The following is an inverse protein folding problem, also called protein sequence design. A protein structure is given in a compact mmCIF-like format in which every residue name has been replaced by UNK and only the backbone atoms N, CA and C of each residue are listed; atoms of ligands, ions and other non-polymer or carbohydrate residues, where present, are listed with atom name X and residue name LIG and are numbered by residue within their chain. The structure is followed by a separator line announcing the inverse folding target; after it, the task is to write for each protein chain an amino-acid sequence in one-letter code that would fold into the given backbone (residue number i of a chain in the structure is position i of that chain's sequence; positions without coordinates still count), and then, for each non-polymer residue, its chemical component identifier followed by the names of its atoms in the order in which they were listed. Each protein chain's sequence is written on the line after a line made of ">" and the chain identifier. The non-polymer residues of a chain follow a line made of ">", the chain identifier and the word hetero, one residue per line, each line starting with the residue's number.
data_IF_913610729467
#
_entry.id   IF_913610729467
#
_cell.length_a   1.000
_cell.length_b   1.000
_cell.length_c   1.000
_cell.angle_alpha   90.00
_cell.angle_beta   90.00
_cell.angle_gamma   90.00
#
_symmetry.space_group_name_H-M   'P 1'
#
loop_
_entity.id
_entity.type
_entity.pdbx_description
1 polymer ?
2 non-polymer ?
3 non-polymer ?
4 water ?
#
# COMPACT_ATOMS: atom_id res chain seq x y z
N UNK A 1 -14.27 22.61 -0.75
CA UNK A 1 -15.04 22.19 -1.96
C UNK A 1 -14.12 21.52 -2.99
N UNK A 2 -13.59 20.34 -2.66
CA UNK A 2 -12.86 19.51 -3.62
C UNK A 2 -13.84 19.00 -4.65
N UNK A 3 -13.39 18.95 -5.92
CA UNK A 3 -14.14 18.37 -7.02
C UNK A 3 -13.29 17.36 -7.76
N UNK A 4 -13.91 16.25 -8.15
CA UNK A 4 -13.27 15.21 -8.94
C UNK A 4 -13.10 15.74 -10.37
N UNK A 5 -11.86 15.98 -10.85
CA UNK A 5 -11.68 16.46 -12.22
C UNK A 5 -11.96 15.32 -13.18
N UNK A 6 -12.57 15.64 -14.33
CA UNK A 6 -12.70 14.71 -15.43
C UNK A 6 -11.29 14.33 -15.88
N UNK A 7 -11.13 13.07 -16.34
CA UNK A 7 -9.93 12.64 -17.05
C UNK A 7 -9.73 13.51 -18.29
N UNK A 8 -8.48 13.82 -18.70
CA UNK A 8 -8.24 14.56 -19.93
C UNK A 8 -8.33 13.70 -21.21
N UNK A 9 -8.93 12.52 -21.11
CA UNK A 9 -9.11 11.59 -22.22
C UNK A 9 -10.22 10.61 -21.82
N UNK A 10 -10.75 9.87 -22.80
CA UNK A 10 -11.71 8.81 -22.54
C UNK A 10 -11.09 7.75 -21.62
N UNK A 11 -11.95 7.04 -20.90
CA UNK A 11 -11.52 6.00 -19.97
C UNK A 11 -10.78 4.85 -20.66
N UNK A 12 -11.01 4.68 -21.98
CA UNK A 12 -10.40 3.60 -22.76
C UNK A 12 -9.18 4.05 -23.58
N UNK A 13 -8.75 5.31 -23.43
CA UNK A 13 -7.72 5.92 -24.30
C UNK A 13 -6.29 5.44 -24.03
N UNK A 14 -6.07 4.80 -22.87
CA UNK A 14 -4.76 4.32 -22.49
C UNK A 14 -4.62 2.80 -22.58
N UNK A 15 -5.70 2.13 -23.02
CA UNK A 15 -5.77 0.67 -23.03
C UNK A 15 -4.72 0.04 -23.94
N UNK A 16 -4.62 0.53 -25.17
CA UNK A 16 -3.61 0.06 -26.11
C UNK A 16 -2.17 0.34 -25.65
N UNK A 17 -2.00 1.26 -24.70
CA UNK A 17 -0.69 1.61 -24.12
C UNK A 17 -0.39 0.95 -22.74
N UNK A 18 -1.30 0.09 -22.26
CA UNK A 18 -1.06 -0.76 -21.12
C UNK A 18 -1.73 -0.39 -19.80
N UNK A 19 -2.66 0.56 -19.83
CA UNK A 19 -3.51 0.89 -18.68
C UNK A 19 -4.97 0.75 -19.13
N UNK A 20 -5.64 -0.30 -18.61
CA UNK A 20 -6.94 -0.73 -19.13
C UNK A 20 -8.05 0.24 -18.74
N UNK A 21 -9.16 0.15 -19.46
CA UNK A 21 -10.37 0.90 -19.17
C UNK A 21 -10.81 0.60 -17.75
N UNK A 22 -10.75 -0.68 -17.36
CA UNK A 22 -11.17 -1.10 -16.02
C UNK A 22 -10.38 -0.38 -14.93
N UNK A 23 -9.06 -0.26 -15.12
CA UNK A 23 -8.22 0.46 -14.17
C UNK A 23 -8.62 1.93 -14.02
N UNK A 24 -8.86 2.61 -15.15
CA UNK A 24 -9.28 4.02 -15.08
C UNK A 24 -10.64 4.19 -14.42
N UNK A 25 -11.59 3.29 -14.69
CA UNK A 25 -12.89 3.31 -14.03
C UNK A 25 -12.71 3.18 -12.49
N UNK A 26 -12.09 2.09 -12.03
CA UNK A 26 -11.86 1.92 -10.58
C UNK A 26 -11.05 3.06 -10.00
N UNK A 27 -9.95 3.40 -10.67
CA UNK A 27 -8.93 4.28 -10.09
C UNK A 27 -9.44 5.71 -10.02
N UNK A 28 -10.03 6.19 -11.11
CA UNK A 28 -10.57 7.55 -11.18
C UNK A 28 -11.96 7.65 -10.56
N UNK A 29 -12.87 6.76 -10.97
CA UNK A 29 -14.31 6.90 -10.64
C UNK A 29 -14.61 6.45 -9.21
N UNK A 30 -13.77 5.59 -8.63
CA UNK A 30 -13.95 5.14 -7.26
C UNK A 30 -12.89 5.65 -6.29
N UNK A 31 -11.61 5.35 -6.56
CA UNK A 31 -10.55 5.74 -5.63
C UNK A 31 -10.40 7.26 -5.51
N UNK A 32 -10.23 7.95 -6.64
CA UNK A 32 -10.03 9.39 -6.60
C UNK A 32 -11.29 10.06 -6.04
N UNK A 33 -12.47 9.60 -6.49
CA UNK A 33 -13.75 10.07 -5.96
C UNK A 33 -13.81 9.97 -4.42
N UNK A 34 -13.32 8.87 -3.86
CA UNK A 34 -13.32 8.69 -2.41
C UNK A 34 -12.43 9.73 -1.71
N UNK A 35 -11.27 10.07 -2.29
CA UNK A 35 -10.40 11.10 -1.71
C UNK A 35 -11.09 12.47 -1.70
N UNK A 36 -11.79 12.78 -2.80
CA UNK A 36 -12.57 14.02 -2.91
C UNK A 36 -13.68 14.05 -1.85
N UNK A 37 -14.50 13.00 -1.82
CA UNK A 37 -15.68 12.94 -0.95
C UNK A 37 -15.28 12.88 0.52
N UNK A 38 -14.33 11.99 0.85
CA UNK A 38 -13.87 11.85 2.23
C UNK A 38 -13.13 13.11 2.69
N UNK A 39 -12.30 13.67 1.80
CA UNK A 39 -11.69 14.98 2.01
C UNK A 39 -12.68 16.07 2.35
N UNK A 40 -13.72 16.25 1.51
CA UNK A 40 -14.80 17.22 1.78
C UNK A 40 -15.49 16.99 3.13
N UNK A 41 -15.84 15.74 3.43
CA UNK A 41 -16.50 15.43 4.68
C UNK A 41 -15.62 15.81 5.88
N UNK A 42 -14.32 15.52 5.80
CA UNK A 42 -13.41 15.77 6.92
C UNK A 42 -13.09 17.24 7.08
N UNK A 43 -13.00 17.95 5.95
CA UNK A 43 -12.68 19.38 5.92
C UNK A 43 -13.86 20.31 6.35
N UNK A 44 -15.10 19.88 6.05
CA UNK A 44 -16.31 20.66 6.35
C UNK A 44 -16.35 21.11 7.82
N UNK A 45 -16.54 22.42 8.02
CA UNK A 45 -16.61 23.03 9.33
C UNK A 45 -15.32 23.13 10.12
N UNK A 46 -14.17 22.97 9.45
CA UNK A 46 -12.85 23.20 10.05
C UNK A 46 -12.19 24.47 9.45
N UNK A 47 -11.04 24.84 10.07
CA UNK A 47 -10.20 25.94 9.56
C UNK A 47 -9.72 25.77 8.10
N UNK A 48 -9.74 24.53 7.59
CA UNK A 48 -9.25 24.23 6.23
C UNK A 48 -10.28 24.38 5.09
N UNK A 49 -11.57 24.54 5.45
CA UNK A 49 -12.67 24.58 4.47
C UNK A 49 -12.58 25.69 3.40
N UNK A 50 -11.98 26.83 3.74
CA UNK A 50 -11.75 27.90 2.77
C UNK A 50 -10.71 27.58 1.70
N UNK A 51 -9.74 26.73 2.06
CA UNK A 51 -8.43 26.76 1.42
C UNK A 51 -8.26 25.90 0.16
N UNK A 52 -7.24 26.24 -0.65
CA UNK A 52 -6.84 25.44 -1.82
C UNK A 52 -6.24 24.11 -1.37
N UNK A 53 -6.33 23.10 -2.23
CA UNK A 53 -5.76 21.79 -1.93
C UNK A 53 -4.30 21.95 -1.51
N UNK A 54 -3.55 22.77 -2.27
CA UNK A 54 -2.13 22.97 -2.00
C UNK A 54 -1.89 23.50 -0.58
N UNK A 55 -2.68 24.50 -0.17
CA UNK A 55 -2.56 25.06 1.17
C UNK A 55 -2.88 24.01 2.23
N UNK A 56 -3.88 23.17 1.96
CA UNK A 56 -4.32 22.15 2.90
C UNK A 56 -3.23 21.08 3.08
N UNK A 57 -2.62 20.65 1.98
CA UNK A 57 -1.54 19.66 2.00
C UNK A 57 -0.35 20.17 2.82
N UNK A 58 0.13 21.37 2.50
CA UNK A 58 1.27 21.97 3.17
C UNK A 58 1.00 22.25 4.65
N UNK A 59 -0.23 22.66 4.97
CA UNK A 59 -0.61 23.03 6.31
C UNK A 59 -0.90 21.86 7.26
N UNK A 60 -1.29 20.71 6.71
CA UNK A 60 -1.68 19.55 7.50
C UNK A 60 -0.61 18.46 7.58
N UNK A 61 0.41 18.57 6.73
CA UNK A 61 1.55 17.66 6.78
C UNK A 61 2.24 17.74 8.14
N UNK A 62 2.44 16.58 8.78
CA UNK A 62 3.15 16.45 10.05
C UNK A 62 4.48 15.74 9.77
N UNK A 63 5.55 16.55 9.71
CA UNK A 63 6.90 16.10 9.38
C UNK A 63 7.40 15.08 10.41
N UNK A 64 7.65 13.86 9.95
CA UNK A 64 8.19 12.81 10.79
C UNK A 64 7.15 11.84 11.35
N UNK A 65 5.86 12.17 11.19
CA UNK A 65 4.79 11.25 11.59
C UNK A 65 4.75 10.10 10.62
N UNK A 66 4.56 8.89 11.16
CA UNK A 66 4.42 7.70 10.36
C UNK A 66 3.05 7.76 9.67
N UNK A 67 2.02 8.08 10.44
CA UNK A 67 0.66 8.21 9.95
C UNK A 67 0.28 9.69 10.02
N UNK A 68 -0.28 10.21 8.91
CA UNK A 68 -0.73 11.60 8.81
C UNK A 68 -2.23 11.63 9.18
N UNK A 69 -2.82 12.84 9.30
CA UNK A 69 -4.25 13.00 9.56
C UNK A 69 -5.12 12.54 8.37
N UNK A 70 -6.40 12.29 8.64
CA UNK A 70 -7.38 11.97 7.62
C UNK A 70 -7.48 13.07 6.57
N UNK A 71 -7.50 14.33 7.04
CA UNK A 71 -7.50 15.48 6.15
C UNK A 71 -6.28 15.45 5.23
N UNK A 72 -5.10 15.25 5.80
CA UNK A 72 -3.90 15.18 4.96
C UNK A 72 -3.99 14.03 3.95
N UNK A 73 -4.35 12.84 4.43
CA UNK A 73 -4.36 11.64 3.61
C UNK A 73 -5.20 11.85 2.34
N UNK A 74 -6.39 12.46 2.53
CA UNK A 74 -7.32 12.67 1.43
C UNK A 74 -6.98 13.88 0.53
N UNK A 75 -6.57 14.98 1.15
CA UNK A 75 -6.19 16.19 0.42
C UNK A 75 -4.98 15.93 -0.48
N UNK A 76 -3.96 15.26 0.09
CA UNK A 76 -2.73 14.96 -0.63
C UNK A 76 -3.00 14.02 -1.80
N UNK A 77 -3.80 12.98 -1.54
CA UNK A 77 -4.16 12.02 -2.57
C UNK A 77 -5.02 12.66 -3.68
N UNK A 78 -5.92 13.58 -3.31
CA UNK A 78 -6.68 14.33 -4.30
C UNK A 78 -5.72 15.08 -5.27
N UNK A 79 -4.80 15.84 -4.69
CA UNK A 79 -3.82 16.58 -5.48
C UNK A 79 -2.97 15.63 -6.35
N UNK A 80 -2.49 14.53 -5.75
CA UNK A 80 -1.63 13.58 -6.45
C UNK A 80 -2.32 13.00 -7.69
N UNK A 81 -3.56 12.56 -7.50
CA UNK A 81 -4.33 11.92 -8.58
C UNK A 81 -4.67 12.95 -9.69
N UNK A 82 -4.95 14.19 -9.31
CA UNK A 82 -5.21 15.26 -10.28
C UNK A 82 -4.02 15.47 -11.18
N UNK A 83 -2.80 15.44 -10.61
CA UNK A 83 -1.57 15.60 -11.40
C UNK A 83 -1.37 14.36 -12.28
N UNK A 84 -1.48 13.17 -11.67
CA UNK A 84 -1.28 11.89 -12.33
C UNK A 84 -2.06 11.77 -13.67
N UNK A 85 -3.37 12.06 -13.65
CA UNK A 85 -4.16 11.95 -14.88
C UNK A 85 -3.63 12.83 -16.02
N UNK A 86 -3.20 14.06 -15.67
CA UNK A 86 -2.67 15.05 -16.62
C UNK A 86 -1.29 14.66 -17.14
N UNK A 87 -0.53 13.90 -16.33
CA UNK A 87 0.82 13.49 -16.67
C UNK A 87 0.89 12.32 -17.64
N UNK A 88 -0.27 11.70 -17.93
CA UNK A 88 -0.39 10.65 -18.93
C UNK A 88 -1.26 11.15 -20.08
N UNK A 89 -1.23 10.45 -21.21
CA UNK A 89 -2.03 10.79 -22.36
C UNK A 89 -1.97 9.72 -23.44
N UNK A 90 -2.95 9.68 -24.38
CA UNK A 90 -2.90 8.76 -25.53
C UNK A 90 -1.83 9.17 -26.54
N UNK A 91 -1.57 8.29 -27.51
CA UNK A 91 -0.63 8.53 -28.60
C UNK A 91 0.60 7.65 -28.47
N UNK A 92 0.97 6.99 -29.56
CA UNK A 92 2.15 6.13 -29.62
C UNK A 92 3.37 7.07 -29.76
N UNK A 93 4.49 6.65 -29.17
CA UNK A 93 5.78 7.38 -29.21
C UNK A 93 5.63 8.90 -29.01
N UNK A 94 5.06 9.29 -27.86
CA UNK A 94 4.93 10.71 -27.49
C UNK A 94 6.32 11.34 -27.39
N UNK A 95 6.45 12.59 -27.86
CA UNK A 95 7.75 13.26 -27.97
C UNK A 95 8.10 14.07 -26.72
N UNK A 96 9.40 14.20 -26.44
CA UNK A 96 9.91 14.94 -25.31
C UNK A 96 10.40 16.32 -25.77
N UNK A 97 9.86 17.43 -25.22
CA UNK A 97 10.36 18.76 -25.58
C UNK A 97 11.85 18.94 -25.22
N UNK A 98 12.56 19.66 -26.08
CA UNK A 98 13.96 19.96 -25.94
C UNK A 98 14.41 20.42 -24.57
N UNK A 99 13.69 21.39 -23.99
CA UNK A 99 14.12 21.97 -22.71
C UNK A 99 14.14 20.90 -21.63
N UNK A 100 13.12 20.04 -21.61
CA UNK A 100 13.08 18.93 -20.65
C UNK A 100 14.21 17.91 -20.92
N UNK A 101 14.35 17.51 -22.19
CA UNK A 101 15.38 16.54 -22.56
C UNK A 101 16.77 17.00 -22.15
N UNK A 102 17.09 18.26 -22.47
CA UNK A 102 18.36 18.86 -22.11
C UNK A 102 18.59 18.81 -20.57
N UNK A 103 17.54 19.14 -19.80
CA UNK A 103 17.66 19.18 -18.35
C UNK A 103 17.86 17.76 -17.79
N UNK A 104 17.16 16.78 -18.37
CA UNK A 104 17.29 15.39 -17.95
C UNK A 104 18.69 14.83 -18.25
N UNK A 105 19.23 15.16 -19.45
CA UNK A 105 20.56 14.72 -19.83
C UNK A 105 21.61 15.34 -18.90
N UNK A 106 21.42 16.63 -18.57
CA UNK A 106 22.33 17.33 -17.68
C UNK A 106 22.32 16.75 -16.25
N UNK A 107 21.14 16.34 -15.76
CA UNK A 107 21.00 15.91 -14.37
C UNK A 107 21.25 14.42 -14.18
N UNK A 108 20.98 13.59 -15.21
CA UNK A 108 21.05 12.14 -15.08
C UNK A 108 22.03 11.46 -16.04
N UNK A 109 22.60 12.22 -16.99
CA UNK A 109 23.48 11.68 -18.01
C UNK A 109 22.78 11.33 -19.32
N UNK A 110 21.55 10.84 -19.22
CA UNK A 110 20.73 10.46 -20.37
C UNK A 110 19.28 10.29 -19.91
N UNK A 111 18.34 10.29 -20.86
CA UNK A 111 16.95 9.96 -20.55
C UNK A 111 16.82 8.50 -20.12
N UNK A 112 17.55 7.58 -20.74
CA UNK A 112 17.51 6.15 -20.36
C UNK A 112 17.88 5.96 -18.85
N UNK A 113 18.94 6.63 -18.42
CA UNK A 113 19.39 6.62 -17.02
C UNK A 113 18.35 7.23 -16.07
N UNK A 114 17.77 8.37 -16.46
CA UNK A 114 16.65 8.95 -15.72
C UNK A 114 15.54 7.94 -15.51
N UNK A 115 15.14 7.26 -16.60
CA UNK A 115 14.06 6.32 -16.54
C UNK A 115 14.36 5.13 -15.61
N UNK A 116 15.58 4.60 -15.68
CA UNK A 116 16.01 3.54 -14.76
C UNK A 116 15.99 3.97 -13.29
N UNK A 117 16.48 5.18 -13.00
CA UNK A 117 16.46 5.72 -11.63
C UNK A 117 15.02 5.91 -11.13
N UNK A 118 14.13 6.41 -11.99
CA UNK A 118 12.76 6.65 -11.64
C UNK A 118 12.07 5.31 -11.30
N UNK A 119 12.24 4.32 -12.20
CA UNK A 119 11.68 2.98 -11.99
C UNK A 119 12.24 2.33 -10.70
N UNK A 120 13.55 2.48 -10.44
CA UNK A 120 14.17 1.96 -9.21
C UNK A 120 13.52 2.60 -7.96
N UNK A 121 13.30 3.91 -8.00
CA UNK A 121 12.67 4.59 -6.87
C UNK A 121 11.24 4.06 -6.62
N UNK A 122 10.47 3.88 -7.71
CA UNK A 122 9.12 3.38 -7.62
C UNK A 122 9.06 1.97 -7.02
N UNK A 123 9.98 1.11 -7.46
CA UNK A 123 10.08 -0.26 -6.97
C UNK A 123 10.49 -0.26 -5.49
N UNK A 124 11.30 0.74 -5.10
CA UNK A 124 11.90 0.85 -3.79
C UNK A 124 11.01 1.43 -2.69
N UNK A 125 9.83 1.97 -3.03
CA UNK A 125 8.93 2.51 -2.02
C UNK A 125 8.12 1.33 -1.47
N UNK A 126 8.47 0.90 -0.25
CA UNK A 126 7.84 -0.27 0.35
C UNK A 126 6.45 0.05 0.89
N UNK A 127 5.45 -0.63 0.37
CA UNK A 127 4.04 -0.38 0.64
C UNK A 127 3.46 0.50 -0.46
N UNK A 128 2.57 1.43 -0.06
CA UNK A 128 1.87 2.33 -0.96
C UNK A 128 2.64 3.63 -1.03
N UNK A 129 2.59 4.26 -2.20
CA UNK A 129 3.17 5.59 -2.39
C UNK A 129 3.36 5.97 -3.83
N UNK A 130 4.37 6.80 -4.08
CA UNK A 130 4.56 7.52 -5.35
C UNK A 130 6.04 7.62 -5.64
N UNK A 131 6.41 7.52 -6.92
CA UNK A 131 7.73 7.96 -7.40
C UNK A 131 7.58 9.31 -8.13
N UNK A 132 8.59 10.17 -8.01
CA UNK A 132 8.52 11.50 -8.56
C UNK A 132 9.82 11.89 -9.24
N UNK A 133 9.69 12.72 -10.28
CA UNK A 133 10.75 13.60 -10.76
C UNK A 133 10.37 14.97 -10.27
N UNK A 134 11.25 15.62 -9.52
CA UNK A 134 10.97 16.94 -8.98
C UNK A 134 12.05 17.94 -9.36
N UNK A 135 11.68 19.22 -9.31
CA UNK A 135 12.60 20.32 -9.32
C UNK A 135 12.58 20.82 -7.89
N UNK A 136 13.72 20.79 -7.21
CA UNK A 136 13.79 21.24 -5.80
C UNK A 136 14.01 22.74 -5.70
N UNK A 137 14.08 23.27 -4.47
CA UNK A 137 14.19 24.72 -4.25
C UNK A 137 15.51 25.34 -4.71
N UNK A 138 16.52 24.51 -5.01
CA UNK A 138 17.76 24.96 -5.69
C UNK A 138 17.69 24.90 -7.22
N UNK A 139 16.55 24.44 -7.76
CA UNK A 139 16.36 24.24 -9.18
C UNK A 139 16.94 22.97 -9.74
N UNK A 140 17.39 22.07 -8.87
CA UNK A 140 17.98 20.78 -9.30
C UNK A 140 16.86 19.79 -9.60
N UNK A 141 17.01 19.00 -10.66
CA UNK A 141 16.09 17.94 -11.01
C UNK A 141 16.59 16.64 -10.36
N UNK A 142 15.69 15.90 -9.73
CA UNK A 142 16.06 14.68 -9.06
C UNK A 142 14.83 13.83 -8.82
N UNK A 143 15.10 12.54 -8.53
CA UNK A 143 14.09 11.54 -8.28
C UNK A 143 13.83 11.49 -6.78
N UNK A 144 12.55 11.39 -6.41
CA UNK A 144 12.19 11.17 -5.01
C UNK A 144 11.15 10.07 -4.93
N UNK A 145 10.88 9.61 -3.71
CA UNK A 145 9.78 8.68 -3.46
C UNK A 145 9.13 9.04 -2.16
N UNK A 146 7.82 8.79 -2.07
CA UNK A 146 7.05 9.16 -0.90
C UNK A 146 6.06 8.05 -0.55
N UNK A 147 5.69 7.99 0.73
CA UNK A 147 4.67 7.07 1.24
C UNK A 147 3.26 7.61 1.13
N UNK A 148 2.33 6.70 0.80
CA UNK A 148 0.91 6.94 0.95
C UNK A 148 0.49 8.16 0.09
N UNK A 149 0.03 9.23 0.72
CA UNK A 149 -0.28 10.46 0.01
C UNK A 149 0.79 11.56 0.02
N UNK A 150 1.87 11.35 0.81
CA UNK A 150 2.93 12.34 0.90
C UNK A 150 3.46 12.65 -0.51
N UNK A 151 3.86 13.89 -0.75
CA UNK A 151 4.16 14.34 -2.10
C UNK A 151 5.14 15.51 -2.06
N UNK A 152 5.61 16.00 -3.23
CA UNK A 152 6.62 17.06 -3.27
C UNK A 152 6.28 18.37 -2.61
N UNK A 153 4.98 18.68 -2.49
CA UNK A 153 4.56 19.90 -1.83
C UNK A 153 5.00 19.89 -0.38
N UNK A 154 5.14 18.70 0.20
CA UNK A 154 5.53 18.56 1.61
C UNK A 154 7.00 18.91 1.86
N UNK A 155 7.80 19.04 0.80
CA UNK A 155 9.23 19.33 0.89
C UNK A 155 9.69 20.59 0.13
N UNK A 156 8.71 21.44 -0.24
CA UNK A 156 8.99 22.67 -1.00
C UNK A 156 9.58 22.38 -2.36
N UNK A 157 9.13 21.30 -3.00
CA UNK A 157 9.59 20.87 -4.31
C UNK A 157 8.44 21.01 -5.31
N UNK A 158 8.79 21.09 -6.59
CA UNK A 158 7.84 21.16 -7.67
C UNK A 158 7.81 19.79 -8.37
N UNK A 159 6.64 19.16 -8.38
CA UNK A 159 6.43 17.90 -9.08
C UNK A 159 6.45 18.11 -10.60
N UNK A 160 7.35 17.38 -11.29
CA UNK A 160 7.36 17.34 -12.75
C UNK A 160 6.65 16.11 -13.28
N UNK A 161 6.87 14.97 -12.61
CA UNK A 161 6.22 13.72 -12.94
C UNK A 161 6.02 12.91 -11.67
N UNK A 162 4.87 12.27 -11.58
CA UNK A 162 4.55 11.35 -10.51
C UNK A 162 4.00 10.07 -11.07
N UNK A 163 4.37 8.94 -10.46
CA UNK A 163 3.80 7.66 -10.82
C UNK A 163 3.29 7.00 -9.54
N UNK A 164 1.99 6.70 -9.52
CA UNK A 164 1.30 6.05 -8.42
C UNK A 164 1.79 4.62 -8.32
N UNK A 165 2.39 4.26 -7.17
CA UNK A 165 2.76 2.85 -6.95
C UNK A 165 1.94 2.18 -5.84
N UNK A 166 0.82 2.81 -5.44
CA UNK A 166 -0.21 2.06 -4.76
C UNK A 166 -0.62 0.91 -5.68
N UNK A 167 -0.90 -0.25 -5.11
CA UNK A 167 -1.16 -1.44 -5.90
C UNK A 167 -2.40 -1.31 -6.78
N UNK A 168 -3.40 -0.53 -6.34
CA UNK A 168 -4.62 -0.33 -7.13
C UNK A 168 -4.34 0.31 -8.50
N UNK A 169 -3.23 1.04 -8.61
CA UNK A 169 -2.86 1.72 -9.84
C UNK A 169 -2.46 0.78 -10.95
N UNK A 170 -2.03 -0.44 -10.60
CA UNK A 170 -1.50 -1.38 -11.55
C UNK A 170 -1.94 -2.82 -11.42
N UNK A 171 -2.54 -3.19 -10.28
CA UNK A 171 -2.77 -4.61 -9.99
C UNK A 171 -3.68 -5.31 -11.01
N UNK A 172 -4.66 -4.59 -11.56
CA UNK A 172 -5.55 -5.16 -12.59
C UNK A 172 -4.77 -5.53 -13.83
N UNK A 173 -3.84 -4.66 -14.24
CA UNK A 173 -3.12 -4.82 -15.50
C UNK A 173 -1.81 -5.57 -15.39
N UNK A 174 -1.12 -5.46 -14.24
CA UNK A 174 0.21 -6.05 -14.07
C UNK A 174 0.34 -7.00 -12.89
N UNK A 175 -0.71 -7.12 -12.08
CA UNK A 175 -0.65 -7.88 -10.84
C UNK A 175 0.55 -7.39 -10.01
N UNK A 176 1.42 -8.32 -9.59
CA UNK A 176 2.59 -8.02 -8.76
C UNK A 176 3.75 -7.35 -9.47
N UNK A 177 3.67 -7.20 -10.80
CA UNK A 177 4.80 -6.76 -11.59
C UNK A 177 4.95 -5.26 -11.61
N UNK A 178 5.23 -4.69 -10.43
CA UNK A 178 5.37 -3.25 -10.31
C UNK A 178 6.50 -2.73 -11.22
N UNK A 179 7.67 -3.41 -11.33
CA UNK A 179 8.72 -2.92 -12.22
C UNK A 179 8.28 -2.86 -13.70
N UNK A 180 7.60 -3.89 -14.21
CA UNK A 180 7.09 -3.85 -15.60
C UNK A 180 6.09 -2.68 -15.80
N UNK A 181 5.26 -2.42 -14.78
CA UNK A 181 4.32 -1.30 -14.82
C UNK A 181 5.03 0.02 -14.96
N UNK A 182 6.07 0.22 -14.13
CA UNK A 182 6.84 1.45 -14.12
C UNK A 182 7.54 1.69 -15.46
N UNK A 183 8.14 0.63 -16.00
CA UNK A 183 8.83 0.68 -17.29
C UNK A 183 7.84 1.05 -18.37
N UNK A 184 6.70 0.37 -18.39
CA UNK A 184 5.68 0.58 -19.41
C UNK A 184 5.19 2.03 -19.31
N UNK A 185 4.97 2.50 -18.07
CA UNK A 185 4.50 3.84 -17.79
C UNK A 185 5.40 4.87 -18.43
N UNK A 186 6.70 4.76 -18.14
CA UNK A 186 7.70 5.69 -18.65
C UNK A 186 7.85 5.62 -20.16
N UNK A 187 7.69 4.43 -20.74
CA UNK A 187 7.90 4.25 -22.16
C UNK A 187 6.67 4.60 -23.00
N UNK A 188 5.46 4.40 -22.46
CA UNK A 188 4.24 4.52 -23.28
C UNK A 188 3.18 5.53 -22.82
N UNK A 189 3.11 5.79 -21.51
CA UNK A 189 2.01 6.56 -20.94
C UNK A 189 2.28 8.03 -20.67
N UNK A 190 3.53 8.38 -20.37
CA UNK A 190 3.85 9.73 -19.93
C UNK A 190 3.65 10.74 -21.08
N UNK A 191 2.91 11.80 -20.77
CA UNK A 191 2.76 12.98 -21.61
C UNK A 191 3.89 13.93 -21.23
N UNK A 192 4.98 13.89 -22.00
CA UNK A 192 6.18 14.66 -21.70
C UNK A 192 5.98 16.16 -21.84
N UNK A 193 5.01 16.56 -22.67
CA UNK A 193 4.63 17.96 -22.79
C UNK A 193 4.06 18.46 -21.48
N UNK A 194 3.22 17.65 -20.82
CA UNK A 194 2.68 18.05 -19.53
C UNK A 194 3.80 18.14 -18.48
N UNK A 195 4.73 17.18 -18.52
CA UNK A 195 5.88 17.19 -17.62
C UNK A 195 6.71 18.46 -17.81
N UNK A 196 7.02 18.79 -19.06
CA UNK A 196 7.83 19.95 -19.39
C UNK A 196 7.16 21.27 -18.94
N UNK A 197 5.83 21.32 -19.03
CA UNK A 197 5.06 22.53 -18.72
C UNK A 197 5.14 22.91 -17.23
N UNK A 198 5.54 21.95 -16.38
CA UNK A 198 5.66 22.16 -14.94
C UNK A 198 7.02 22.71 -14.51
N UNK A 199 7.98 22.76 -15.46
CA UNK A 199 9.32 23.28 -15.20
C UNK A 199 9.34 24.80 -14.98
N UNK B 1 18.41 -20.15 6.29
CA UNK B 1 17.75 -19.12 5.45
C UNK B 1 16.26 -19.13 5.70
N UNK B 2 15.58 -18.06 5.29
CA UNK B 2 14.12 -18.03 5.23
C UNK B 2 13.66 -19.02 4.17
N UNK B 3 12.53 -19.71 4.44
CA UNK B 3 11.88 -20.58 3.47
C UNK B 3 10.41 -20.26 3.38
N UNK B 4 9.86 -20.32 2.16
CA UNK B 4 8.45 -20.16 1.89
C UNK B 4 7.68 -21.37 2.41
N UNK B 5 6.85 -21.25 3.47
CA UNK B 5 6.08 -22.40 3.94
C UNK B 5 4.97 -22.72 2.95
N UNK B 6 4.69 -24.01 2.77
CA UNK B 6 3.53 -24.48 2.03
C UNK B 6 2.28 -23.98 2.74
N UNK B 7 1.24 -23.63 1.97
CA UNK B 7 -0.08 -23.36 2.49
C UNK B 7 -0.59 -24.61 3.22
N UNK B 8 -1.36 -24.47 4.33
CA UNK B 8 -1.94 -25.64 4.99
C UNK B 8 -3.21 -26.19 4.32
N UNK B 9 -3.47 -25.76 3.07
CA UNK B 9 -4.63 -26.21 2.31
C UNK B 9 -4.32 -25.96 0.83
N UNK B 10 -5.12 -26.58 -0.05
CA UNK B 10 -5.00 -26.38 -1.49
C UNK B 10 -5.20 -24.90 -1.82
N UNK B 11 -4.61 -24.48 -2.94
CA UNK B 11 -4.70 -23.10 -3.40
C UNK B 11 -6.15 -22.67 -3.71
N UNK B 12 -7.03 -23.65 -3.97
CA UNK B 12 -8.43 -23.36 -4.29
C UNK B 12 -9.40 -23.54 -3.10
N UNK B 13 -8.86 -23.81 -1.91
CA UNK B 13 -9.69 -24.22 -0.75
C UNK B 13 -10.50 -23.09 -0.09
N UNK B 14 -10.15 -21.84 -0.40
CA UNK B 14 -10.83 -20.68 0.16
C UNK B 14 -11.75 -19.97 -0.84
N UNK B 15 -11.82 -20.49 -2.06
CA UNK B 15 -12.55 -19.85 -3.16
C UNK B 15 -14.05 -19.74 -2.86
N UNK B 16 -14.66 -20.85 -2.43
CA UNK B 16 -16.07 -20.84 -2.03
C UNK B 16 -16.37 -19.92 -0.84
N UNK B 17 -15.32 -19.54 -0.08
CA UNK B 17 -15.43 -18.61 1.07
C UNK B 17 -15.02 -17.15 0.76
N UNK B 18 -14.70 -16.85 -0.51
CA UNK B 18 -14.45 -15.49 -0.98
C UNK B 18 -13.01 -15.04 -1.20
N UNK B 19 -12.06 -15.97 -1.17
CA UNK B 19 -10.65 -15.69 -1.50
C UNK B 19 -10.23 -16.67 -2.59
N UNK B 20 -10.07 -16.16 -3.81
CA UNK B 20 -9.97 -17.00 -5.02
C UNK B 20 -8.64 -17.72 -5.09
N UNK B 21 -8.59 -18.76 -5.92
CA UNK B 21 -7.38 -19.48 -6.24
C UNK B 21 -6.32 -18.53 -6.77
N UNK B 22 -6.74 -17.61 -7.65
CA UNK B 22 -5.83 -16.67 -8.26
C UNK B 22 -5.11 -15.81 -7.21
N UNK B 23 -5.87 -15.34 -6.21
CA UNK B 23 -5.31 -14.56 -5.12
C UNK B 23 -4.25 -15.34 -4.34
N UNK B 24 -4.53 -16.60 -3.99
CA UNK B 24 -3.57 -17.40 -3.25
C UNK B 24 -2.31 -17.70 -4.06
N UNK B 25 -2.46 -17.94 -5.37
CA UNK B 25 -1.30 -18.13 -6.24
C UNK B 25 -0.41 -16.88 -6.26
N UNK B 26 -0.96 -15.72 -6.62
CA UNK B 26 -0.17 -14.49 -6.62
C UNK B 26 0.37 -14.18 -5.21
N UNK B 27 -0.50 -14.27 -4.20
CA UNK B 27 -0.19 -13.77 -2.87
C UNK B 27 0.87 -14.63 -2.19
N UNK B 28 0.69 -15.94 -2.23
CA UNK B 28 1.62 -16.90 -1.63
C UNK B 28 2.81 -17.18 -2.53
N UNK B 29 2.56 -17.54 -3.80
CA UNK B 29 3.61 -18.05 -4.69
C UNK B 29 4.53 -16.94 -5.22
N UNK B 30 4.02 -15.69 -5.27
CA UNK B 30 4.83 -14.55 -5.75
C UNK B 30 5.18 -13.55 -4.65
N UNK B 31 4.18 -12.97 -3.98
CA UNK B 31 4.46 -11.94 -2.98
C UNK B 31 5.23 -12.48 -1.78
N UNK B 32 4.73 -13.56 -1.16
CA UNK B 32 5.41 -14.09 0.00
C UNK B 32 6.79 -14.61 -0.41
N UNK B 33 6.88 -15.31 -1.54
CA UNK B 33 8.17 -15.76 -2.08
C UNK B 33 9.19 -14.61 -2.22
N UNK B 34 8.73 -13.44 -2.69
CA UNK B 34 9.60 -12.29 -2.82
C UNK B 34 10.14 -11.83 -1.45
N UNK B 35 9.31 -11.85 -0.41
CA UNK B 35 9.78 -11.49 0.94
C UNK B 35 10.86 -12.45 1.44
N UNK B 36 10.68 -13.75 1.16
CA UNK B 36 11.64 -14.78 1.52
C UNK B 36 12.96 -14.53 0.77
N UNK B 37 12.88 -14.40 -0.55
CA UNK B 37 14.06 -14.26 -1.41
C UNK B 37 14.78 -12.95 -1.16
N UNK B 38 14.06 -11.84 -1.10
CA UNK B 38 14.66 -10.53 -0.84
C UNK B 38 15.25 -10.44 0.56
N UNK B 39 14.52 -11.02 1.53
CA UNK B 39 15.00 -11.19 2.89
C UNK B 39 16.34 -11.91 2.94
N UNK B 40 16.40 -13.10 2.33
CA UNK B 40 17.65 -13.88 2.24
C UNK B 40 18.79 -13.13 1.58
N UNK B 41 18.51 -12.45 0.47
CA UNK B 41 19.58 -11.78 -0.24
C UNK B 41 20.15 -10.64 0.62
N UNK B 42 19.29 -9.92 1.35
CA UNK B 42 19.74 -8.80 2.18
C UNK B 42 20.43 -9.26 3.45
N UNK B 43 19.97 -10.39 4.01
CA UNK B 43 20.51 -10.96 5.24
C UNK B 43 21.88 -11.66 5.07
N UNK B 44 22.10 -12.25 3.89
CA UNK B 44 23.35 -12.99 3.59
C UNK B 44 24.59 -12.13 3.91
N UNK B 45 25.49 -12.70 4.72
CA UNK B 45 26.72 -12.05 5.13
C UNK B 45 26.60 -10.91 6.14
N UNK B 46 25.46 -10.84 6.84
CA UNK B 46 25.25 -9.87 7.93
C UNK B 46 25.21 -10.60 9.29
N UNK B 47 25.18 -9.77 10.36
CA UNK B 47 24.98 -10.20 11.74
C UNK B 47 23.68 -11.05 11.94
N UNK B 48 22.70 -10.87 11.06
CA UNK B 48 21.38 -11.49 11.18
C UNK B 48 21.24 -12.87 10.54
N UNK B 49 22.24 -13.30 9.76
CA UNK B 49 22.16 -14.55 8.97
C UNK B 49 21.90 -15.85 9.78
N UNK B 50 22.39 -15.90 11.02
CA UNK B 50 22.12 -17.03 11.89
C UNK B 50 20.69 -17.12 12.41
N UNK B 51 20.03 -15.96 12.52
CA UNK B 51 18.97 -15.77 13.48
C UNK B 51 17.55 -16.14 12.99
N UNK B 52 16.64 -16.36 13.97
CA UNK B 52 15.23 -16.62 13.70
C UNK B 52 14.56 -15.35 13.17
N UNK B 53 13.47 -15.54 12.40
CA UNK B 53 12.72 -14.44 11.85
C UNK B 53 12.35 -13.45 12.95
N UNK B 54 11.87 -14.00 14.08
CA UNK B 54 11.42 -13.21 15.21
C UNK B 54 12.53 -12.30 15.74
N UNK B 55 13.73 -12.86 15.92
CA UNK B 55 14.88 -12.09 16.37
C UNK B 55 15.22 -10.98 15.39
N UNK B 56 15.12 -11.28 14.09
CA UNK B 56 15.49 -10.33 13.05
C UNK B 56 14.50 -9.15 13.02
N UNK B 57 13.21 -9.45 13.15
CA UNK B 57 12.14 -8.44 13.19
C UNK B 57 12.34 -7.49 14.36
N UNK B 58 12.49 -8.06 15.57
CA UNK B 58 12.66 -7.28 16.79
C UNK B 58 13.95 -6.46 16.78
N UNK B 59 15.02 -7.03 16.23
CA UNK B 59 16.33 -6.40 16.20
C UNK B 59 16.52 -5.30 15.16
N UNK B 60 15.73 -5.35 14.07
CA UNK B 60 15.88 -4.41 12.96
C UNK B 60 14.82 -3.32 12.91
N UNK B 61 13.75 -3.47 13.69
CA UNK B 61 12.73 -2.44 13.79
C UNK B 61 13.31 -1.13 14.33
N UNK B 62 13.05 -0.03 13.62
CA UNK B 62 13.46 1.31 14.01
C UNK B 62 12.19 2.11 14.38
N UNK B 63 11.95 2.23 15.69
CA UNK B 63 10.76 2.92 16.22
C UNK B 63 10.70 4.40 15.81
N UNK B 64 11.88 5.01 15.56
CA UNK B 64 12.00 6.39 15.19
C UNK B 64 12.08 6.70 13.69
N UNK B 65 11.52 5.80 12.85
CA UNK B 65 11.66 5.94 11.41
C UNK B 65 10.35 5.74 10.65
N UNK B 66 10.15 6.60 9.64
CA UNK B 66 9.01 6.57 8.74
C UNK B 66 9.09 5.32 7.87
N UNK B 67 10.28 5.06 7.31
CA UNK B 67 10.56 3.87 6.53
C UNK B 67 11.55 3.00 7.28
N UNK B 68 11.36 1.68 7.20
CA UNK B 68 12.21 0.69 7.84
C UNK B 68 13.25 0.21 6.82
N UNK B 69 14.26 -0.52 7.29
CA UNK B 69 15.28 -1.12 6.40
C UNK B 69 14.67 -2.23 5.51
N UNK B 70 15.39 -2.56 4.43
CA UNK B 70 15.05 -3.67 3.54
C UNK B 70 14.97 -5.00 4.30
N UNK B 71 15.92 -5.23 5.21
CA UNK B 71 15.91 -6.43 6.04
C UNK B 71 14.63 -6.47 6.87
N UNK B 72 14.31 -5.35 7.54
CA UNK B 72 13.08 -5.32 8.32
C UNK B 72 11.84 -5.59 7.45
N UNK B 73 11.75 -4.86 6.34
CA UNK B 73 10.57 -4.91 5.47
C UNK B 73 10.24 -6.35 5.06
N UNK B 74 11.29 -7.09 4.67
CA UNK B 74 11.14 -8.44 4.20
C UNK B 74 10.98 -9.48 5.32
N UNK B 75 11.77 -9.36 6.39
CA UNK B 75 11.67 -10.27 7.54
C UNK B 75 10.29 -10.20 8.18
N UNK B 76 9.81 -8.99 8.43
CA UNK B 76 8.51 -8.76 9.06
C UNK B 76 7.37 -9.31 8.19
N UNK B 77 7.42 -9.02 6.90
CA UNK B 77 6.41 -9.52 5.96
C UNK B 77 6.44 -11.05 5.82
N UNK B 78 7.64 -11.64 5.86
CA UNK B 78 7.76 -13.09 5.86
C UNK B 78 6.99 -13.68 7.07
N UNK B 79 7.30 -13.18 8.27
CA UNK B 79 6.62 -13.60 9.48
C UNK B 79 5.10 -13.37 9.38
N UNK B 80 4.69 -12.17 8.94
CA UNK B 80 3.26 -11.82 8.85
C UNK B 80 2.49 -12.81 7.97
N UNK B 81 3.04 -13.09 6.79
CA UNK B 81 2.37 -13.96 5.81
C UNK B 81 2.34 -15.42 6.32
N UNK B 82 3.40 -15.85 7.00
CA UNK B 82 3.43 -17.20 7.59
C UNK B 82 2.29 -17.38 8.58
N UNK B 83 2.04 -16.35 9.39
CA UNK B 83 0.93 -16.37 10.35
C UNK B 83 -0.41 -16.33 9.60
N UNK B 84 -0.54 -15.40 8.67
CA UNK B 84 -1.77 -15.16 7.90
C UNK B 84 -2.34 -16.45 7.28
N UNK B 85 -1.50 -17.24 6.60
CA UNK B 85 -1.98 -18.48 5.96
C UNK B 85 -2.57 -19.45 6.99
N UNK B 86 -1.92 -19.54 8.17
CA UNK B 86 -2.34 -20.42 9.26
C UNK B 86 -3.63 -19.93 9.94
N UNK B 87 -3.84 -18.62 9.90
CA UNK B 87 -4.98 -17.98 10.55
C UNK B 87 -6.29 -18.12 9.75
N UNK B 88 -6.19 -18.61 8.52
CA UNK B 88 -7.35 -18.90 7.66
C UNK B 88 -7.43 -20.39 7.42
N UNK B 89 -8.58 -20.85 6.93
CA UNK B 89 -8.77 -22.26 6.64
C UNK B 89 -10.09 -22.54 5.92
N UNK B 90 -10.23 -23.70 5.24
CA UNK B 90 -11.50 -24.09 4.63
C UNK B 90 -12.54 -24.51 5.68
N UNK B 91 -13.79 -24.68 5.23
CA UNK B 91 -14.91 -25.15 6.04
C UNK B 91 -15.89 -24.01 6.31
N UNK B 92 -17.18 -24.26 6.09
CA UNK B 92 -18.25 -23.32 6.44
C UNK B 92 -18.44 -23.34 7.95
N UNK B 93 -18.74 -22.16 8.52
CA UNK B 93 -19.01 -21.97 9.95
C UNK B 93 -18.00 -22.71 10.85
N UNK B 94 -16.73 -22.37 10.69
CA UNK B 94 -15.64 -22.88 11.52
C UNK B 94 -15.90 -22.53 12.97
N UNK B 95 -15.57 -23.46 13.87
CA UNK B 95 -15.88 -23.31 15.29
C UNK B 95 -14.95 -22.30 15.97
N UNK B 96 -15.53 -21.43 16.81
CA UNK B 96 -14.75 -20.59 17.72
C UNK B 96 -14.65 -21.25 19.08
N UNK B 97 -13.44 -21.61 19.57
CA UNK B 97 -13.31 -22.25 20.88
C UNK B 97 -13.82 -21.33 21.99
N UNK B 98 -14.41 -21.95 23.00
CA UNK B 98 -14.91 -21.31 24.20
C UNK B 98 -13.97 -20.30 24.83
N UNK B 99 -12.70 -20.69 25.01
CA UNK B 99 -11.72 -19.83 25.68
C UNK B 99 -11.58 -18.52 24.92
N UNK B 100 -11.55 -18.59 23.58
CA UNK B 100 -11.42 -17.39 22.76
C UNK B 100 -12.70 -16.55 22.83
N UNK B 101 -13.86 -17.20 22.69
CA UNK B 101 -15.15 -16.50 22.73
C UNK B 101 -15.29 -15.72 24.04
N UNK B 102 -14.98 -16.40 25.15
CA UNK B 102 -15.02 -15.80 26.46
C UNK B 102 -14.11 -14.56 26.55
N UNK B 103 -12.89 -14.69 26.03
CA UNK B 103 -11.90 -13.62 26.12
C UNK B 103 -12.32 -12.43 25.27
N UNK B 104 -12.91 -12.70 24.10
CA UNK B 104 -13.42 -11.63 23.24
C UNK B 104 -14.56 -10.85 23.91
N UNK B 105 -15.49 -11.59 24.53
CA UNK B 105 -16.62 -10.96 25.22
C UNK B 105 -16.10 -10.10 26.40
N UNK B 106 -15.13 -10.65 27.14
CA UNK B 106 -14.53 -9.97 28.25
C UNK B 106 -13.82 -8.67 27.86
N UNK B 107 -13.13 -8.67 26.71
CA UNK B 107 -12.34 -7.53 26.29
C UNK B 107 -13.13 -6.50 25.45
N UNK B 108 -14.13 -6.95 24.70
CA UNK B 108 -14.83 -6.09 23.73
C UNK B 108 -16.32 -5.93 23.98
N UNK B 109 -16.87 -6.69 24.93
CA UNK B 109 -18.29 -6.67 25.25
C UNK B 109 -19.09 -7.76 24.53
N UNK B 110 -18.69 -8.07 23.30
CA UNK B 110 -19.34 -9.10 22.49
C UNK B 110 -18.42 -9.46 21.34
N UNK B 111 -18.69 -10.62 20.71
CA UNK B 111 -17.96 -11.03 19.51
C UNK B 111 -18.26 -10.07 18.36
N UNK B 112 -19.53 -9.65 18.23
CA UNK B 112 -19.94 -8.72 17.17
C UNK B 112 -19.14 -7.39 17.26
N UNK B 113 -19.02 -6.85 18.47
CA UNK B 113 -18.25 -5.63 18.72
C UNK B 113 -16.76 -5.79 18.40
N UNK B 114 -16.17 -6.92 18.80
CA UNK B 114 -14.81 -7.26 18.40
C UNK B 114 -14.66 -7.19 16.89
N UNK B 115 -15.57 -7.82 16.16
CA UNK B 115 -15.49 -7.88 14.70
C UNK B 115 -15.60 -6.49 14.07
N UNK B 116 -16.54 -5.67 14.56
CA UNK B 116 -16.66 -4.28 14.10
C UNK B 116 -15.41 -3.45 14.32
N UNK B 117 -14.81 -3.57 15.52
CA UNK B 117 -13.57 -2.83 15.86
C UNK B 117 -12.42 -3.30 14.97
N UNK B 118 -12.33 -4.62 14.73
CA UNK B 118 -11.26 -5.16 13.92
C UNK B 118 -11.38 -4.63 12.48
N UNK B 119 -12.59 -4.73 11.91
CA UNK B 119 -12.87 -4.25 10.56
C UNK B 119 -12.58 -2.72 10.45
N UNK B 120 -12.97 -1.95 11.47
CA UNK B 120 -12.71 -0.51 11.52
C UNK B 120 -11.21 -0.23 11.49
N UNK B 121 -10.43 -0.98 12.26
CA UNK B 121 -8.99 -0.80 12.26
C UNK B 121 -8.39 -1.08 10.87
N UNK B 122 -8.84 -2.17 10.24
CA UNK B 122 -8.37 -2.55 8.92
C UNK B 122 -8.68 -1.48 7.86
N UNK B 123 -9.90 -0.93 7.91
CA UNK B 123 -10.34 0.10 7.00
C UNK B 123 -9.55 1.38 7.23
N UNK B 124 -9.18 1.61 8.50
CA UNK B 124 -8.52 2.83 8.93
C UNK B 124 -7.01 2.91 8.71
N UNK B 125 -6.37 1.82 8.27
CA UNK B 125 -4.94 1.85 7.99
C UNK B 125 -4.75 2.43 6.61
N UNK B 126 -4.32 3.68 6.53
CA UNK B 126 -4.21 4.37 5.25
C UNK B 126 -2.93 3.91 4.50
N UNK B 127 -3.14 3.33 3.31
CA UNK B 127 -2.11 2.70 2.51
C UNK B 127 -2.05 1.20 2.83
N UNK B 128 -0.84 0.65 2.90
CA UNK B 128 -0.60 -0.77 3.08
C UNK B 128 -0.36 -1.06 4.56
N UNK B 129 -0.80 -2.23 5.01
CA UNK B 129 -0.57 -2.66 6.38
C UNK B 129 -1.44 -3.83 6.80
N UNK B 130 -1.71 -3.89 8.11
CA UNK B 130 -2.31 -5.05 8.78
C UNK B 130 -3.21 -4.55 9.89
N UNK B 131 -4.32 -5.28 10.09
CA UNK B 131 -5.11 -5.19 11.32
C UNK B 131 -4.81 -6.40 12.17
N UNK B 132 -4.78 -6.20 13.49
CA UNK B 132 -4.45 -7.26 14.44
C UNK B 132 -5.37 -7.28 15.62
N UNK B 133 -5.63 -8.51 16.11
CA UNK B 133 -6.07 -8.77 17.46
C UNK B 133 -4.83 -9.25 18.19
N UNK B 134 -4.46 -8.57 19.27
CA UNK B 134 -3.26 -8.89 20.03
C UNK B 134 -3.59 -9.10 21.48
N UNK B 135 -2.72 -9.85 22.17
CA UNK B 135 -2.65 -9.88 23.62
C UNK B 135 -1.48 -8.96 23.93
N UNK B 136 -1.75 -7.87 24.67
CA UNK B 136 -0.69 -6.93 25.03
C UNK B 136 0.03 -7.40 26.31
N UNK B 137 1.04 -6.62 26.73
CA UNK B 137 1.90 -7.01 27.84
C UNK B 137 1.21 -7.08 29.20
N UNK B 138 -0.01 -6.54 29.31
CA UNK B 138 -0.87 -6.71 30.51
C UNK B 138 -1.80 -7.92 30.44
N UNK B 139 -1.79 -8.61 29.30
CA UNK B 139 -2.61 -9.79 29.08
C UNK B 139 -4.03 -9.49 28.63
N UNK B 140 -4.30 -8.20 28.36
CA UNK B 140 -5.56 -7.76 27.79
C UNK B 140 -5.52 -7.95 26.27
N UNK B 141 -6.68 -8.22 25.68
CA UNK B 141 -6.85 -8.26 24.24
C UNK B 141 -7.18 -6.86 23.71
N UNK B 142 -6.57 -6.50 22.59
CA UNK B 142 -6.92 -5.27 21.92
C UNK B 142 -6.64 -5.34 20.44
N UNK B 143 -7.26 -4.41 19.72
CA UNK B 143 -7.11 -4.25 18.29
C UNK B 143 -6.00 -3.25 18.03
N UNK B 144 -5.12 -3.55 17.08
CA UNK B 144 -4.14 -2.60 16.61
C UNK B 144 -4.15 -2.58 15.09
N UNK B 145 -3.45 -1.60 14.54
CA UNK B 145 -3.18 -1.56 13.13
C UNK B 145 -1.77 -1.05 12.94
N UNK B 146 -1.13 -1.55 11.88
CA UNK B 146 0.25 -1.26 11.58
C UNK B 146 0.45 -1.01 10.10
N UNK B 147 1.50 -0.25 9.79
CA UNK B 147 1.91 0.04 8.43
C UNK B 147 2.84 -1.03 7.84
N UNK B 148 2.64 -1.32 6.56
CA UNK B 148 3.59 -2.04 5.75
C UNK B 148 3.83 -3.45 6.34
N UNK B 149 5.06 -3.73 6.80
CA UNK B 149 5.35 -4.96 7.47
C UNK B 149 5.37 -4.92 9.00
N UNK B 150 5.23 -3.72 9.57
CA UNK B 150 5.25 -3.58 11.04
C UNK B 150 4.16 -4.48 11.65
N UNK B 151 4.46 -5.06 12.81
CA UNK B 151 3.62 -6.11 13.37
C UNK B 151 3.75 -6.14 14.89
N UNK B 152 2.93 -6.96 15.60
CA UNK B 152 2.93 -6.96 17.06
C UNK B 152 4.26 -7.29 17.77
N UNK B 153 5.15 -8.01 17.07
CA UNK B 153 6.46 -8.33 17.64
C UNK B 153 7.24 -7.06 17.91
N UNK B 154 6.93 -6.00 17.16
CA UNK B 154 7.63 -4.73 17.29
C UNK B 154 7.29 -3.99 18.59
N UNK B 155 6.22 -4.41 19.28
CA UNK B 155 5.69 -3.75 20.48
C UNK B 155 5.60 -4.69 21.70
N UNK B 156 6.27 -5.85 21.63
CA UNK B 156 6.27 -6.84 22.69
C UNK B 156 4.87 -7.38 22.94
N UNK B 157 4.10 -7.57 21.87
CA UNK B 157 2.74 -8.07 21.92
C UNK B 157 2.67 -9.42 21.23
N UNK B 158 1.63 -10.19 21.55
CA UNK B 158 1.39 -11.48 20.93
C UNK B 158 0.25 -11.35 19.94
N UNK B 159 0.52 -11.66 18.67
CA UNK B 159 -0.47 -11.68 17.61
C UNK B 159 -1.39 -12.88 17.78
N UNK B 160 -2.70 -12.62 17.84
CA UNK B 160 -3.71 -13.68 17.83
C UNK B 160 -4.33 -13.83 16.45
N UNK B 161 -4.58 -12.70 15.79
CA UNK B 161 -5.14 -12.69 14.43
C UNK B 161 -4.60 -11.46 13.70
N UNK B 162 -4.24 -11.67 12.44
CA UNK B 162 -3.83 -10.60 11.56
C UNK B 162 -4.63 -10.70 10.26
N UNK B 163 -5.01 -9.55 9.69
CA UNK B 163 -5.62 -9.48 8.39
C UNK B 163 -4.80 -8.49 7.54
N UNK B 164 -4.28 -8.99 6.42
CA UNK B 164 -3.48 -8.23 5.48
C UNK B 164 -4.40 -7.24 4.77
N UNK B 165 -4.11 -5.94 4.91
CA UNK B 165 -4.86 -4.95 4.15
C UNK B 165 -4.03 -4.24 3.09
N UNK B 166 -2.86 -4.79 2.78
CA UNK B 166 -2.24 -4.45 1.49
C UNK B 166 -3.26 -4.80 0.41
N UNK B 167 -3.32 -3.96 -0.63
CA UNK B 167 -4.32 -4.12 -1.68
C UNK B 167 -4.19 -5.45 -2.43
N UNK B 168 -2.96 -5.99 -2.54
CA UNK B 168 -2.77 -7.27 -3.25
C UNK B 168 -3.53 -8.42 -2.57
N UNK B 169 -3.80 -8.29 -1.26
CA UNK B 169 -4.49 -9.33 -0.52
C UNK B 169 -5.94 -9.49 -0.91
N UNK B 170 -6.55 -8.43 -1.48
CA UNK B 170 -7.97 -8.43 -1.80
C UNK B 170 -8.38 -7.91 -3.16
N UNK B 171 -7.48 -7.20 -3.86
CA UNK B 171 -7.88 -6.46 -5.04
C UNK B 171 -8.47 -7.33 -6.17
N UNK B 172 -7.97 -8.55 -6.33
CA UNK B 172 -8.49 -9.47 -7.34
C UNK B 172 -9.95 -9.82 -7.05
N UNK B 173 -10.27 -10.04 -5.78
CA UNK B 173 -11.58 -10.53 -5.37
C UNK B 173 -12.57 -9.44 -5.00
N UNK B 174 -12.08 -8.31 -4.48
CA UNK B 174 -12.95 -7.24 -3.97
C UNK B 174 -12.70 -5.87 -4.57
N UNK B 175 -11.65 -5.75 -5.39
CA UNK B 175 -11.24 -4.48 -5.93
C UNK B 175 -11.06 -3.48 -4.76
N UNK B 176 -11.69 -2.31 -4.86
CA UNK B 176 -11.57 -1.25 -3.85
C UNK B 176 -12.35 -1.50 -2.54
N UNK B 177 -13.14 -2.58 -2.49
CA UNK B 177 -14.04 -2.80 -1.37
C UNK B 177 -13.37 -3.46 -0.18
N UNK B 178 -12.42 -2.74 0.41
CA UNK B 178 -11.70 -3.25 1.57
C UNK B 178 -12.65 -3.56 2.72
N UNK B 179 -13.69 -2.75 3.03
CA UNK B 179 -14.62 -3.10 4.11
C UNK B 179 -15.36 -4.43 3.87
N UNK B 180 -15.86 -4.68 2.65
CA UNK B 180 -16.52 -5.97 2.35
C UNK B 180 -15.53 -7.14 2.53
N UNK B 181 -14.28 -6.94 2.12
CA UNK B 181 -13.23 -7.94 2.31
C UNK B 181 -13.02 -8.30 3.77
N UNK B 182 -12.91 -7.27 4.61
CA UNK B 182 -12.69 -7.44 6.04
C UNK B 182 -13.85 -8.19 6.71
N UNK B 183 -15.07 -7.79 6.34
CA UNK B 183 -16.27 -8.41 6.86
C UNK B 183 -16.30 -9.89 6.46
N UNK B 184 -16.07 -10.15 5.18
CA UNK B 184 -16.07 -11.50 4.68
C UNK B 184 -15.03 -12.34 5.39
N UNK B 185 -13.83 -11.76 5.55
CA UNK B 185 -12.71 -12.42 6.22
C UNK B 185 -13.11 -12.92 7.60
N UNK B 186 -13.65 -12.00 8.41
CA UNK B 186 -14.10 -12.31 9.75
C UNK B 186 -15.26 -13.29 9.81
N UNK B 187 -16.14 -13.26 8.81
CA UNK B 187 -17.33 -14.11 8.77
C UNK B 187 -17.01 -15.53 8.28
N UNK B 188 -16.07 -15.67 7.32
CA UNK B 188 -15.92 -16.93 6.59
C UNK B 188 -14.53 -17.57 6.57
N UNK B 189 -13.48 -16.75 6.68
CA UNK B 189 -12.13 -17.22 6.42
C UNK B 189 -11.30 -17.58 7.65
N UNK B 190 -11.57 -16.92 8.79
CA UNK B 190 -10.73 -17.07 9.97
C UNK B 190 -10.87 -18.48 10.54
N UNK B 191 -9.72 -19.11 10.79
CA UNK B 191 -9.58 -20.35 11.54
C UNK B 191 -9.41 -19.96 13.00
N UNK B 192 -10.53 -19.95 13.74
CA UNK B 192 -10.55 -19.49 15.11
C UNK B 192 -9.78 -20.42 16.04
N UNK B 193 -9.64 -21.70 15.66
CA UNK B 193 -8.82 -22.63 16.41
C UNK B 193 -7.37 -22.22 16.37
N UNK B 194 -6.89 -21.78 15.20
CA UNK B 194 -5.53 -21.27 15.12
C UNK B 194 -5.36 -19.98 15.95
N UNK B 195 -6.36 -19.10 15.89
CA UNK B 195 -6.36 -17.87 16.69
C UNK B 195 -6.26 -18.21 18.19
N UNK B 196 -7.11 -19.12 18.65
CA UNK B 196 -7.17 -19.52 20.05
C UNK B 196 -5.87 -20.12 20.54
N UNK B 197 -5.20 -20.87 19.67
CA UNK B 197 -3.97 -21.58 20.00
C UNK B 197 -2.80 -20.63 20.32
N UNK B 198 -2.91 -19.37 19.91
CA UNK B 198 -1.88 -18.37 20.13
C UNK B 198 -2.00 -17.65 21.48
N UNK B 199 -3.11 -17.90 22.19
CA UNK B 199 -3.42 -17.24 23.46
C UNK B 199 -2.54 -17.74 24.60
X LIG C 1 -4.07 5.85 -6.75
X LIG D 1 -16.80 -0.12 -12.43
X LIG E 1 0.32 -9.59 1.63
X LIG F 1 -21.57 -17.81 10.03
#
# INVERSE_FOLDING_TARGET
>A
AFELPALPYAHDALASLGMSKETLEYHHDLHHKAYVDNGNKLIAGTEWEGKSVEEIVKGTYCAGAVAQSGIFNNASQHWNHAQFWEMMGPGEDKKMPGALEKALVESFGSVAKFKEDFAAAGAGQFGSGWAWLVKDSDGALKITKTENGVNPLCFGQTALLGCDVWEHSYYIDFRNKRPAYLTNFLDKLVNWENVASRM
>B
AFELPALPYAHDALASLGMSKETLEYHHDLHHKAYVDNGNKLIAGTEWEGKSVEEIVKGTYCAGAVAQSGIFNNASQHWNHAQFWEMMGPGEDKKMPGALEKALVESFGSVAKFKEDFAAAGAGQFGSGWAWLVKDSDGALKITKTENGVNPLCFGQTALLGCDVWEHSYYIDFRNKRPAYLTNFLDKLVNWENVASRM
>C hetero
1 MN MN
>D hetero
1 CA CA
>E hetero
1 MN MN
>F hetero
1 CA CA
#
